data_IF_054795593911
#
_entry.id   IF_054795593911
#
_cell.length_a   1.000
_cell.length_b   1.000
_cell.length_c   1.000
_cell.angle_alpha   90.00
_cell.angle_beta   90.00
_cell.angle_gamma   90.00
#
_symmetry.space_group_name_H-M   'P 1'
#
loop_
_entity.id
_entity.type
_entity.pdbx_description
1 polymer ?
#
# COMPACT_ATOMS: atom_id res chain seq x y z
N UNK A 1 -18.43 -3.39 -0.38
CA UNK A 1 -18.67 -2.19 0.40
C UNK A 1 -17.11 -1.28 -0.05
N UNK A 2 -16.91 -0.44 -0.57
CA UNK A 2 -15.82 0.27 -1.22
C UNK A 2 -14.66 -0.36 0.05
N UNK A 3 -15.27 0.37 1.22
CA UNK A 3 -14.10 0.63 2.07
C UNK A 3 -14.78 0.34 3.60
N UNK A 4 -14.18 -0.16 4.62
CA UNK A 4 -14.06 -0.64 5.95
C UNK A 4 -13.31 -0.51 6.78
N UNK A 5 -13.82 0.08 7.73
CA UNK A 5 -12.99 0.59 8.75
C UNK A 5 -11.88 -0.43 9.43
N UNK A 6 -10.88 -0.30 9.49
CA UNK A 6 -9.88 -1.02 10.30
C UNK A 6 -9.71 -0.67 11.75
N UNK A 7 -8.69 0.51 11.40
CA UNK A 7 -8.20 0.85 12.76
C UNK A 7 -8.43 2.47 12.47
N UNK A 8 -9.25 2.59 14.05
CA UNK A 8 -9.34 4.62 14.32
C UNK A 8 -8.48 4.67 15.74
N UNK A 9 -7.65 5.59 15.93
CA UNK A 9 -7.56 5.88 17.24
C UNK A 9 -7.02 7.82 17.37
N UNK A 10 -7.20 8.29 18.25
CA UNK A 10 -6.18 9.26 18.58
C UNK A 10 -5.22 9.28 19.49
N UNK A 11 -4.01 9.41 19.54
CA UNK A 11 -3.24 9.49 20.30
C UNK A 11 -1.78 10.50 19.06
N UNK A 12 -1.16 10.40 20.25
CA UNK A 12 0.13 10.18 19.80
C UNK A 12 1.19 9.51 18.69
N UNK A 13 0.45 9.53 17.85
CA UNK A 13 0.50 8.51 16.43
C UNK A 13 1.40 8.77 15.02
N UNK A 14 2.12 7.91 14.59
CA UNK A 14 2.78 8.21 13.47
C UNK A 14 2.51 6.94 12.11
N UNK A 15 2.09 6.95 11.11
CA UNK A 15 1.77 5.84 10.40
C UNK A 15 2.84 6.01 9.11
N UNK A 16 3.03 4.88 8.89
CA UNK A 16 4.12 4.62 7.86
C UNK A 16 3.57 3.19 7.56
N UNK A 17 4.32 3.13 6.32
CA UNK A 17 3.82 1.80 5.38
C UNK A 17 5.42 1.20 4.16
N UNK A 18 5.31 0.15 3.88
CA UNK A 18 6.36 -0.30 3.32
C UNK A 18 5.62 -1.54 1.98
N UNK A 19 5.82 -1.69 0.97
CA UNK A 19 5.21 -2.78 0.46
C UNK A 19 6.04 -2.80 -1.51
N UNK A 20 5.58 -3.85 -2.46
CA UNK A 20 5.88 -4.08 -3.16
C UNK A 20 4.78 -4.53 -4.38
N UNK A 21 4.99 -4.57 -5.70
CA UNK A 21 4.59 -5.21 -6.57
C UNK A 21 4.61 -6.92 -6.52
N UNK A 22 3.71 -7.51 -6.71
CA UNK A 22 4.41 -9.14 -7.41
C UNK A 22 4.70 -8.85 -8.93
N UNK A 23 4.04 -7.70 -9.24
CA UNK A 23 3.92 -7.73 -10.88
C UNK A 23 5.22 -7.30 -11.54
N UNK A 24 5.92 -7.87 -12.57
CA UNK A 24 6.52 -7.19 -13.71
C UNK A 24 6.26 -7.35 -14.96
N UNK A 25 6.50 -6.27 -15.69
CA UNK A 25 6.24 -5.54 -17.11
C UNK A 25 7.76 -6.81 -17.95
N UNK A 26 7.62 -7.88 -18.59
CA UNK A 26 8.55 -8.34 -19.03
C UNK A 26 8.66 -7.96 -20.47
N UNK A 27 9.56 -8.55 -21.24
CA UNK A 27 9.90 -8.61 -22.56
C UNK A 27 9.41 -9.06 -23.61
N UNK A 28 8.37 -10.12 -23.59
CA UNK A 28 7.83 -10.98 -24.43
C UNK A 28 6.96 -10.48 -24.92
N UNK A 29 5.59 -9.32 -24.66
CA UNK A 29 4.50 -9.18 -25.34
C UNK A 29 4.19 -7.84 -25.48
N UNK A 30 3.51 -7.25 -27.00
CA UNK A 30 3.27 -6.25 -26.98
C UNK A 30 1.98 -5.23 -26.18
N UNK A 31 1.96 -6.01 -25.18
CA UNK A 31 0.41 -5.53 -24.51
C UNK A 31 1.27 -4.54 -23.51
N UNK A 32 1.20 -3.41 -24.04
CA UNK A 32 1.33 -2.05 -22.95
C UNK A 32 0.72 -2.02 -21.68
N UNK A 33 0.35 -2.68 -21.08
CA UNK A 33 -0.31 -2.12 -20.04
C UNK A 33 -0.75 -3.13 -19.28
N UNK A 34 0.18 -4.33 -19.16
CA UNK A 34 -0.13 -6.08 -18.14
C UNK A 34 1.00 -6.05 -17.94
N UNK A 35 1.34 -6.69 -16.70
CA UNK A 35 2.52 -7.53 -16.22
C UNK A 35 2.68 -9.08 -17.01
N UNK A 36 3.37 -9.47 -16.91
CA UNK A 36 3.48 -11.43 -17.80
C UNK A 36 4.39 -11.60 -16.93
N UNK A 37 5.36 -11.34 -15.92
CA UNK A 37 6.11 -12.00 -14.63
C UNK A 37 5.35 -11.92 -13.67
N UNK A 38 5.66 -12.73 -12.95
CA UNK A 38 5.80 -12.63 -11.69
C UNK A 38 7.01 -12.61 -10.88
N UNK A 39 7.30 -11.49 -9.57
CA UNK A 39 8.28 -11.90 -8.81
C UNK A 39 8.90 -12.68 -8.28
N UNK A 40 9.89 -13.30 -7.45
CA UNK A 40 10.30 -14.18 -7.02
C UNK A 40 11.35 -14.13 -6.26
N UNK A 41 11.67 -13.99 -4.79
CA UNK A 41 12.29 -14.24 -4.19
C UNK A 41 13.35 -15.11 -4.31
N UNK A 42 13.62 -16.30 -4.93
CA UNK A 42 14.54 -17.04 -5.96
C UNK A 42 14.90 -16.28 -7.21
N UNK A 43 16.39 -16.07 -6.82
CA UNK A 43 17.54 -15.16 -8.04
C UNK A 43 17.76 -16.00 -9.32
N UNK A 44 17.55 -17.51 -8.50
CA UNK A 44 17.66 -18.40 -9.79
C UNK A 44 16.70 -18.41 -10.96
N UNK A 45 15.71 -17.79 -10.53
CA UNK A 45 14.71 -18.00 -11.57
C UNK A 45 14.80 -16.67 -12.69
N UNK A 46 14.36 -17.29 -13.90
CA UNK A 46 14.06 -15.64 -14.54
C UNK A 46 13.16 -16.16 -15.52
N UNK A 47 11.77 -15.13 -15.82
CA UNK A 47 10.71 -15.51 -16.43
C UNK A 47 10.75 -14.32 -17.76
N UNK A 48 9.65 -14.48 -18.89
CA UNK A 48 9.52 -13.04 -20.08
C UNK A 48 10.88 -12.57 -20.31
N UNK A 49 12.15 -12.77 -20.30
CA UNK A 49 13.25 -12.09 -20.57
C UNK A 49 13.29 -10.98 -19.57
N UNK A 50 12.63 -10.82 -18.76
CA UNK A 50 13.20 -10.31 -17.19
C UNK A 50 14.17 -10.82 -16.63
N UNK A 51 15.88 -10.03 -16.73
CA UNK A 51 17.10 -10.97 -15.99
C UNK A 51 16.69 -10.39 -14.44
N UNK A 52 17.11 -11.88 -13.43
CA UNK A 52 17.05 -11.50 -12.02
C UNK A 52 18.31 -10.80 -11.21
N UNK A 53 17.81 -10.21 -9.88
CA UNK A 53 19.19 -9.57 -9.93
C UNK A 53 19.44 -10.06 -8.40
N UNK A 54 21.12 -10.06 -8.15
CA UNK A 54 21.30 -10.49 -6.83
C UNK A 54 22.00 -9.16 -5.94
N UNK A 55 21.92 -8.15 -6.31
CA UNK A 55 21.91 -7.01 -5.36
C UNK A 55 21.31 -6.85 -4.23
N UNK A 56 22.13 -6.95 -3.34
CA UNK A 56 21.30 -7.34 -1.49
C UNK A 56 20.41 -6.53 -1.60
N UNK A 57 20.36 -5.14 -1.82
CA UNK A 57 19.41 -4.22 -1.63
C UNK A 57 18.44 -4.28 -2.74
N UNK A 58 18.23 -4.93 -4.03
CA UNK A 58 16.97 -5.26 -4.94
C UNK A 58 17.09 -7.02 -5.54
N UNK A 59 17.75 -7.64 -4.81
CA UNK A 59 17.47 -9.29 -5.35
C UNK A 59 16.20 -9.46 -5.52
N UNK A 60 15.76 -9.81 -6.55
CA UNK A 60 14.82 -10.69 -6.91
C UNK A 60 14.86 -11.72 -8.33
N UNK A 61 14.45 -12.75 -8.84
CA UNK A 61 13.71 -13.61 -10.00
C UNK A 61 12.33 -13.59 -9.96
N UNK A 62 12.34 -13.78 -11.30
CA UNK A 62 10.94 -13.86 -11.96
C UNK A 62 10.43 -15.27 -12.48
N UNK A 63 9.26 -15.80 -12.17
CA UNK A 63 8.53 -16.83 -12.39
C UNK A 63 7.04 -16.91 -13.20
N UNK A 64 6.25 -17.50 -13.53
CA UNK A 64 5.27 -17.57 -14.06
C UNK A 64 4.29 -18.13 -13.34
N UNK A 65 4.70 -18.78 -12.54
CA UNK A 65 4.00 -19.79 -11.37
C UNK A 65 3.64 -18.94 -9.84
N UNK A 66 2.61 -18.44 -9.69
CA UNK A 66 1.98 -17.82 -8.11
C UNK A 66 2.41 -18.55 -6.93
N UNK A 67 2.43 -19.97 -7.17
CA UNK A 67 3.18 -20.79 -5.98
C UNK A 67 4.57 -20.65 -5.75
N UNK A 68 5.23 -19.55 -6.79
CA UNK A 68 6.99 -19.60 -6.16
C UNK A 68 7.04 -18.11 -6.30
N UNK A 69 6.03 -17.46 -6.27
CA UNK A 69 5.97 -15.24 -6.40
C UNK A 69 6.14 -15.36 -5.30
N UNK A 70 6.97 -13.83 -5.31
CA UNK A 70 6.90 -13.17 -3.45
C UNK A 70 8.08 -11.74 -4.17
N UNK A 71 7.40 -11.06 -3.40
CA UNK A 71 8.38 -9.78 -3.21
C UNK A 71 8.86 -9.38 -1.99
N UNK A 72 9.56 -8.59 -1.94
CA UNK A 72 9.90 -8.30 -0.17
C UNK A 72 10.44 -6.34 -0.14
N UNK A 73 9.84 -5.85 0.60
CA UNK A 73 10.16 -4.18 0.86
C UNK A 73 10.61 -4.11 2.01
N UNK A 74 11.38 -2.86 2.22
CA UNK A 74 11.85 -2.67 3.79
C UNK A 74 11.24 -1.65 4.18
N UNK A 75 10.52 -1.39 5.28
CA UNK A 75 10.37 -1.08 6.74
C UNK A 75 11.52 -0.21 6.79
N UNK A 76 11.86 0.99 6.50
CA UNK A 76 12.95 1.88 7.14
C UNK A 76 12.48 2.96 8.01
N UNK A 77 11.42 3.69 8.23
CA UNK A 77 11.57 4.94 8.96
C UNK A 77 12.84 5.24 9.37
N UNK A 78 13.21 6.83 9.26
CA UNK A 78 14.22 7.68 9.76
C UNK A 78 14.01 7.70 11.63
N UNK A 79 15.28 7.32 12.12
CA UNK A 79 15.05 7.39 12.96
C UNK A 79 14.45 9.12 13.97
N UNK A 80 14.64 10.22 13.25
CA UNK A 80 13.82 11.04 13.89
C UNK A 80 11.71 10.87 13.12
N UNK A 81 11.42 10.20 12.33
CA UNK A 81 9.87 10.07 12.32
C UNK A 81 9.41 8.87 13.08
N UNK A 82 10.74 7.47 13.48
CA UNK A 82 10.28 6.97 14.35
C UNK A 82 11.59 6.62 15.48
N UNK A 83 11.86 7.10 16.26
CA UNK A 83 12.55 7.26 17.47
C UNK A 83 12.70 5.95 18.25
N UNK A 84 13.61 5.64 18.73
CA UNK A 84 13.37 4.82 19.04
C UNK A 84 13.11 3.56 20.57
N UNK A 85 12.31 5.20 21.38
CA UNK A 85 11.17 4.91 22.29
C UNK A 85 9.60 4.55 21.54
N UNK A 86 9.52 4.32 20.43
CA UNK A 86 8.45 4.41 19.56
C UNK A 86 8.10 2.72 19.71
N UNK A 87 6.78 2.59 19.77
CA UNK A 87 6.62 0.86 20.23
C UNK A 87 4.80 1.05 18.82
N UNK A 88 4.88 -0.07 18.18
CA UNK A 88 4.14 -0.72 17.36
C UNK A 88 2.23 -0.61 18.36
N UNK A 89 1.94 0.30 18.18
CA UNK A 89 0.27 0.02 17.65
C UNK A 89 -0.16 -0.30 17.69
N UNK A 90 -0.38 0.12 16.23
CA UNK A 90 -1.55 -1.09 15.25
C UNK A 90 -0.54 -1.78 13.85
N UNK A 91 -0.74 -2.96 13.33
CA UNK A 91 0.07 -2.84 11.74
C UNK A 91 -1.09 -3.92 11.23
N UNK A 92 -1.40 -3.54 9.62
CA UNK A 92 -2.39 -4.32 9.18
C UNK A 92 -1.30 -4.82 7.82
N UNK A 93 -1.38 -6.19 7.09
CA UNK A 93 -1.16 -6.34 6.02
C UNK A 93 -2.15 -6.47 5.09
N UNK A 94 -2.18 -5.36 3.73
CA UNK A 94 -3.11 -5.78 3.01
C UNK A 94 -2.53 -6.51 1.75
N UNK A 95 -2.96 -7.09 0.67
CA UNK A 95 -2.68 -7.77 -0.48
C UNK A 95 -3.72 -7.14 -1.76
N UNK A 96 -3.85 -7.63 -2.86
CA UNK A 96 -4.53 -7.57 -3.87
C UNK A 96 -3.97 -8.12 -5.08
N UNK A 97 -4.56 -9.15 -5.88
CA UNK A 97 -4.28 -9.72 -6.95
C UNK A 97 -5.40 -9.76 -7.87
N UNK A 98 -5.86 -10.63 -9.08
CA UNK A 98 -6.28 -10.70 -10.00
C UNK A 98 -6.77 -12.09 -10.03
N UNK A 99 -8.05 -12.40 -9.79
CA UNK A 99 -8.52 -13.95 -10.44
C UNK A 99 -8.34 -13.96 -12.11
N UNK A 100 -8.14 -15.40 -12.65
CA UNK A 100 -8.52 -16.09 -13.57
C UNK A 100 -9.01 -17.25 -13.66
N UNK A 101 -8.72 -17.93 -14.84
CA UNK A 101 -9.05 -19.03 -15.69
C UNK A 101 -9.24 -20.45 -14.47
N UNK A 102 -7.38 -19.95 -13.42
CA UNK A 102 -7.15 -21.25 -12.55
C UNK A 102 -7.29 -20.91 -11.11
N UNK A 103 -6.74 -19.37 -11.09
CA UNK A 103 -6.59 -18.32 -10.08
C UNK A 103 -8.27 -18.61 -9.39
N UNK A 104 -8.90 -19.13 -9.11
CA UNK A 104 -10.58 -18.72 -8.31
C UNK A 104 -10.40 -18.07 -6.77
N UNK A 105 -11.44 -17.30 -6.63
CA UNK A 105 -12.13 -17.26 -5.40
C UNK A 105 -11.40 -18.54 -4.61
N UNK A 106 -11.83 -19.43 -4.51
CA UNK A 106 -11.39 -20.76 -3.82
C UNK A 106 -10.48 -20.78 -3.64
N UNK A 107 -9.52 -20.72 -4.85
CA UNK A 107 -7.64 -20.81 -5.12
C UNK A 107 -7.14 -19.80 -3.80
N UNK A 108 -7.90 -18.25 -3.88
CA UNK A 108 -7.44 -17.81 -3.22
C UNK A 108 -7.44 -17.67 -1.14
N UNK A 109 -8.99 -18.31 -1.33
CA UNK A 109 -9.25 -18.36 0.21
C UNK A 109 -8.92 -19.64 0.39
N UNK A 110 -8.35 -20.63 0.38
CA UNK A 110 -7.52 -21.78 0.42
C UNK A 110 -5.66 -21.70 0.77
N UNK A 111 -5.25 -20.20 0.11
CA UNK A 111 -3.82 -19.82 -0.36
C UNK A 111 -3.93 -19.22 0.29
N UNK A 112 -3.80 -18.57 1.65
CA UNK A 112 -3.28 -16.88 2.16
C UNK A 112 -1.86 -16.68 1.70
N UNK A 113 -1.07 -16.11 1.85
CA UNK A 113 -0.06 -15.68 1.60
C UNK A 113 1.01 -15.83 2.90
N UNK A 114 1.95 -16.46 2.93
CA UNK A 114 2.90 -16.42 3.90
C UNK A 114 4.00 -14.86 3.71
N UNK A 115 4.06 -14.60 5.29
CA UNK A 115 4.72 -13.32 5.60
C UNK A 115 5.61 -13.52 6.41
N UNK A 116 6.96 -13.26 5.83
CA UNK A 116 7.98 -13.18 6.83
C UNK A 116 9.12 -11.88 6.97
N UNK A 117 8.95 -12.12 8.24
CA UNK A 117 9.50 -10.86 8.90
C UNK A 117 11.09 -10.84 9.35
N UNK A 118 11.38 -9.23 9.46
CA UNK A 118 12.95 -9.12 9.77
C UNK A 118 13.89 -10.11 10.29
N UNK A 119 13.55 -10.95 11.15
CA UNK A 119 14.12 -12.11 12.10
C UNK A 119 13.97 -13.28 11.68
N UNK A 120 13.91 -13.19 10.27
CA UNK A 120 13.96 -14.51 9.59
C UNK A 120 12.63 -15.71 9.83
N UNK A 121 11.95 -15.11 10.32
CA UNK A 121 10.67 -16.10 10.72
C UNK A 121 9.25 -15.94 10.15
N UNK A 122 9.07 -16.99 9.04
CA UNK A 122 7.97 -17.16 8.34
C UNK A 122 6.78 -17.21 9.08
N UNK A 123 5.54 -16.49 8.86
CA UNK A 123 4.45 -16.41 9.87
C UNK A 123 3.48 -16.86 8.70
N UNK A 124 2.42 -17.94 9.37
CA UNK A 124 1.08 -17.67 8.65
C UNK A 124 0.18 -16.64 9.04
N UNK A 125 -0.10 -15.61 8.12
CA UNK A 125 -1.33 -15.15 8.51
C UNK A 125 -2.79 -15.45 7.90
N UNK A 126 -3.48 -14.79 8.98
CA UNK A 126 -4.90 -15.25 8.57
C UNK A 126 -5.94 -14.19 8.23
N UNK A 127 -6.40 -13.75 6.82
CA UNK A 127 -7.10 -13.06 6.39
C UNK A 127 -8.29 -12.82 7.35
N UNK A 128 -8.95 -10.97 7.80
CA UNK A 128 -10.27 -10.93 8.25
C UNK A 128 -10.68 -11.16 6.92
N UNK A 129 -12.41 -11.73 7.09
CA UNK A 129 -13.02 -11.42 5.91
C UNK A 129 -13.56 -10.38 5.75
N UNK A 130 -13.72 -9.59 7.15
CA UNK A 130 -14.65 -8.01 6.82
C UNK A 130 -13.71 -6.80 6.21
N UNK A 131 -12.38 -7.80 6.14
CA UNK A 131 -11.83 -6.38 5.46
C UNK A 131 -11.25 -6.63 4.09
N UNK A 132 -11.38 -7.88 3.33
CA UNK A 132 -11.46 -7.85 2.30
C UNK A 132 -12.76 -8.17 1.28
N UNK A 133 -12.99 -8.14 0.13
CA UNK A 133 -13.98 -8.44 -1.06
C UNK A 133 -13.27 -8.53 -2.24
N UNK A 134 -14.48 -9.92 -3.29
CA UNK A 134 -14.09 -10.09 -4.34
C UNK A 134 -14.81 -9.42 -5.10
N UNK A 135 -14.66 -9.01 -6.31
CA UNK A 135 -15.76 -7.99 -7.36
C UNK A 135 -14.93 -8.09 -8.95
N UNK A 136 -16.12 -8.05 -10.05
CA UNK A 136 -15.71 -7.78 -11.06
C UNK A 136 -15.72 -6.19 -11.45
N UNK A 137 -14.87 -5.98 -12.35
CA UNK A 137 -15.01 -4.21 -12.80
C UNK A 137 -16.12 -4.23 -14.02
N UNK A 138 -16.67 -5.00 -14.06
CA UNK A 138 -17.69 -5.12 -15.22
C UNK A 138 -17.36 -5.15 -16.59
N UNK A 139 -16.99 -3.88 -17.31
CA UNK A 139 -17.38 -4.04 -18.40
C UNK A 139 -15.95 -4.16 -19.51
N UNK A 140 -14.79 -4.33 -18.07
CA UNK A 140 -13.56 -4.96 -18.52
C UNK A 140 -13.55 -6.09 -17.40
N UNK A 141 -13.24 -7.52 -18.06
CA UNK A 141 -13.72 -8.99 -16.90
C UNK A 141 -12.39 -9.08 -16.36
N UNK A 142 -11.65 -8.25 -15.45
CA UNK A 142 -10.84 -8.65 -14.30
C UNK A 142 -11.50 -8.65 -12.91
N UNK A 143 -11.62 -10.12 -12.45
CA UNK A 143 -12.08 -9.90 -11.30
C UNK A 143 -10.71 -9.91 -9.96
N UNK A 144 -11.18 -8.90 -9.32
CA UNK A 144 -9.88 -8.55 -8.42
C UNK A 144 -10.31 -9.07 -6.96
N UNK A 145 -9.72 -8.98 -5.78
CA UNK A 145 -9.85 -9.30 -4.64
C UNK A 145 -8.53 -8.66 -3.89
N UNK A 146 -8.98 -7.97 -3.12
CA UNK A 146 -8.60 -7.73 -1.97
C UNK A 146 -8.93 -8.41 -0.04
N UNK A 147 -7.88 -8.76 0.11
CA UNK A 147 -7.45 -9.40 1.37
C UNK A 147 -6.64 -8.51 2.62
N UNK A 148 -6.85 -8.47 4.07
CA UNK A 148 -6.42 -8.25 4.95
C UNK A 148 -5.97 -8.72 6.11
N UNK A 149 -4.87 -8.81 6.87
CA UNK A 149 -4.80 -9.42 7.94
C UNK A 149 -4.23 -8.43 9.15
N UNK A 150 -4.60 -8.62 10.64
CA UNK A 150 -4.14 -7.93 11.77
C UNK A 150 -2.89 -8.52 11.75
N UNK A 151 -1.90 -7.89 11.60
CA UNK A 151 -0.65 -8.39 12.44
C UNK A 151 0.28 -8.03 13.54
N UNK A 152 -0.56 -6.87 13.95
CA UNK A 152 0.12 -6.05 15.12
C UNK A 152 0.56 -7.31 16.20
N UNK A 153 0.13 -8.58 16.89
CA UNK A 153 1.19 -9.22 17.61
C UNK A 153 2.32 -9.75 17.05
N UNK A 154 2.44 -10.13 16.28
CA UNK A 154 3.34 -10.49 15.14
C UNK A 154 4.87 -9.15 15.10
N UNK A 155 4.22 -7.68 14.81
CA UNK A 155 5.28 -6.61 14.89
C UNK A 155 5.78 -6.38 16.02
N UNK A 156 4.45 -6.23 17.76
CA UNK A 156 5.09 -6.34 18.63
C UNK A 156 6.04 -7.17 18.77
N UNK A 157 5.88 -8.35 18.55
CA UNK A 157 7.24 -9.41 18.98
C UNK A 157 8.69 -9.48 18.39
N UNK A 158 8.39 -8.46 17.49
CA UNK A 158 9.99 -7.93 17.02
C UNK A 158 10.96 -6.77 17.36
N UNK A 159 12.02 -7.16 17.45
CA UNK A 159 13.51 -6.18 18.18
C UNK A 159 13.10 -5.53 17.48
N UNK A 160 14.17 -4.38 17.68
CA UNK A 160 14.08 -3.07 16.50
C UNK A 160 12.88 -2.09 16.07
N UNK A 161 11.58 -2.88 16.81
CA UNK A 161 10.20 -1.65 16.87
C UNK A 161 10.46 -2.06 15.52
N UNK A 162 10.51 -3.29 14.72
CA UNK A 162 9.59 -3.66 13.70
C UNK A 162 9.87 -2.89 12.50
N UNK A 163 11.33 -2.68 12.60
CA UNK A 163 12.21 -2.13 11.08
C UNK A 163 13.27 -3.36 10.57
N UNK A 164 12.91 -3.39 9.47
CA UNK A 164 13.49 -4.00 8.31
C UNK A 164 12.83 -5.07 7.45
N UNK A 165 13.46 -6.16 6.70
CA UNK A 165 12.76 -6.81 5.48
C UNK A 165 11.88 -7.68 5.74
N UNK A 166 10.63 -7.18 4.80
CA UNK A 166 9.29 -7.90 5.23
C UNK A 166 9.05 -8.40 3.55
N UNK A 167 8.79 -10.09 3.50
CA UNK A 167 8.75 -10.97 2.27
C UNK A 167 6.89 -11.46 2.33
N UNK A 168 6.36 -10.93 1.48
CA UNK A 168 4.86 -11.70 1.08
C UNK A 168 4.93 -12.84 0.21
N UNK A 169 4.74 -13.95 -0.04
CA UNK A 169 5.12 -15.08 -0.82
C UNK A 169 3.83 -15.49 -1.06
N UNK A 170 3.79 -16.16 -2.11
CA UNK A 170 2.63 -17.37 -2.71
C UNK A 170 1.77 -16.47 -2.44
N UNK A 171 1.64 -15.20 -3.17
CA UNK A 171 0.05 -14.42 -3.59
C UNK A 171 -0.60 -15.05 -4.82
N UNK A 172 -1.71 -15.37 -4.52
CA UNK A 172 -2.39 -16.20 -5.93
C UNK A 172 -2.73 -15.31 -6.52
N UNK A 173 -2.21 -14.98 -8.10
CA UNK A 173 -3.00 -13.98 -9.25
C UNK A 173 -2.75 -15.03 -10.08
N UNK A 174 -3.60 -14.52 -11.59
CA UNK A 174 -3.72 -14.85 -13.19
C UNK A 174 -2.61 -14.77 -13.08
N UNK A 175 -1.62 -15.31 -14.23
CA UNK A 175 -0.76 -14.78 -15.09
C UNK A 175 -0.29 -15.57 -16.40
N UNK A 176 -0.18 -14.83 -17.66
CA UNK A 176 -0.51 -13.07 -17.65
C UNK A 176 -1.93 -12.95 -16.76
N UNK A 177 -2.69 -11.90 -16.51
CA UNK A 177 -3.77 -11.39 -16.32
C UNK A 177 -4.67 -10.75 -17.36
N UNK A 178 -5.75 -10.69 -16.50
CA UNK A 178 -6.49 -9.39 -18.03
C UNK A 178 -5.87 -8.49 -17.96
N UNK A 179 -6.00 -7.78 -18.75
CA UNK A 179 -5.51 -6.37 -19.19
C UNK A 179 -6.12 -5.17 -18.47
N UNK A 180 -5.48 -3.98 -17.34
CA UNK A 180 -5.76 -3.04 -16.78
C UNK A 180 -6.08 -3.40 -15.16
N UNK A 181 -4.62 -4.72 -14.49
CA UNK A 181 -5.30 -5.65 -13.60
C UNK A 181 -4.07 -5.46 -12.79
N UNK A 182 -3.79 -5.56 -11.38
CA UNK A 182 -2.31 -5.74 -11.51
C UNK A 182 -2.02 -7.00 -9.95
N UNK A 183 -0.92 -7.18 -9.08
CA UNK A 183 -0.89 -8.33 -7.80
C UNK A 183 0.06 -7.10 -7.07
N UNK A 184 -0.05 -7.06 -5.95
CA UNK A 184 1.21 -6.00 -5.00
C UNK A 184 0.36 -6.26 -3.25
N UNK A 185 1.14 -5.90 -2.13
CA UNK A 185 0.23 -5.54 -1.53
C UNK A 185 1.35 -4.57 -0.52
N UNK A 186 1.05 -4.17 0.69
CA UNK A 186 0.97 -2.87 1.61
C UNK A 186 1.50 -3.67 2.89
N UNK A 187 2.16 -3.05 3.87
CA UNK A 187 2.05 -3.51 4.99
C UNK A 187 2.24 -1.86 6.23
N UNK A 188 1.04 -1.32 6.45
CA UNK A 188 0.86 -0.28 7.07
C UNK A 188 1.28 -0.80 8.58
N UNK A 189 2.03 0.36 9.57
CA UNK A 189 2.34 0.07 10.71
C UNK A 189 2.23 1.97 11.00
N UNK A 190 1.16 1.32 12.31
CA UNK A 190 0.96 2.99 13.14
C UNK A 190 2.25 2.76 14.50
N UNK A 191 2.72 3.77 14.87
CA UNK A 191 3.74 4.12 15.40
C UNK A 191 3.10 4.80 16.62
N UNK A 192 3.42 4.43 17.48
CA UNK A 192 3.02 5.61 19.33
C UNK A 192 4.16 5.77 20.14
N UNK A 193 4.55 7.35 19.98
CA UNK A 193 5.65 7.56 20.66
C UNK A 193 5.09 9.06 21.65
N UNK A 194 5.20 9.29 22.85
CA UNK A 194 5.13 10.48 23.58
C UNK A 194 5.70 11.65 22.78
N UNK A 195 6.41 11.85 21.86
CA UNK A 195 7.26 12.72 21.43
C UNK A 195 6.48 13.24 20.31
N UNK A 196 5.53 12.36 19.34
CA UNK A 196 4.74 12.74 17.97
C UNK A 196 3.89 13.74 18.84
N UNK A 197 3.35 14.52 17.81
CA UNK A 197 1.95 15.52 17.97
C UNK A 197 0.60 14.44 18.14
N UNK A 198 -0.14 14.94 18.35
CA UNK A 198 -1.61 14.16 19.12
C UNK A 198 -2.27 14.11 17.66
N UNK A 199 -2.71 13.32 16.86
CA UNK A 199 -3.01 12.74 15.25
C UNK A 199 -4.45 12.01 15.88
N UNK A 200 -5.47 12.04 14.60
CA UNK A 200 -5.88 10.90 14.76
C UNK A 200 -5.55 10.37 13.49
N UNK A 201 -5.34 9.11 13.79
CA UNK A 201 -4.63 7.47 12.35
C UNK A 201 -6.54 6.83 12.00
N UNK A 202 -6.63 6.59 11.15
CA UNK A 202 -7.66 5.99 10.50
C UNK A 202 -7.24 5.25 9.45
N UNK A 203 -7.52 3.77 9.55
CA UNK A 203 -7.41 2.66 8.07
C UNK A 203 -8.69 2.13 7.99
N UNK A 204 -8.53 2.31 6.38
CA UNK A 204 -9.98 1.28 5.78
C UNK A 204 -9.41 0.41 4.66
N UNK A 205 -9.99 -0.53 4.79
CA UNK A 205 -9.30 -1.87 3.45
C UNK A 205 -10.89 -2.19 2.59
N UNK A 206 -10.46 -2.57 1.67
CA UNK A 206 -11.61 -2.67 0.44
C UNK A 206 -11.33 -2.67 -0.75
N UNK A 207 -12.18 -2.50 -1.69
CA UNK A 207 -11.78 -2.16 -3.22
C UNK A 207 -13.11 -1.57 -3.46
N UNK A 208 -11.88 -0.08 -3.87
CA UNK A 208 -12.68 0.68 -4.47
C UNK A 208 -12.48 0.93 -6.00
N UNK A 209 -13.34 1.03 -7.02
CA UNK A 209 -13.58 0.40 -8.38
C UNK A 209 -13.82 2.05 -9.57
N UNK A 210 -12.55 2.63 -9.78
CA UNK A 210 -12.97 3.92 -10.49
C UNK A 210 -13.69 3.49 -11.37
N UNK A 211 -13.78 2.31 -12.30
CA UNK A 211 -14.39 2.38 -13.80
C UNK A 211 -16.01 2.08 -13.40
N UNK A 212 -16.65 1.83 -11.99
CA UNK A 212 -17.95 2.13 -11.55
C UNK A 212 -18.38 3.18 -11.00
N UNK A 213 -17.55 4.25 -11.04
CA UNK A 213 -17.68 5.66 -10.88
C UNK A 213 -18.19 6.11 -9.65
N UNK A 214 -17.58 5.00 -8.40
CA UNK A 214 -18.02 4.98 -6.98
C UNK A 214 -17.14 5.66 -6.20
N UNK A 215 -18.42 6.31 -5.47
CA UNK A 215 -17.85 7.53 -4.19
C UNK A 215 -17.65 6.33 -2.90
N UNK A 216 -16.52 6.35 -1.90
CA UNK A 216 -16.75 5.81 -0.97
C UNK A 216 -16.41 6.67 0.09
N UNK A 217 -17.66 7.06 1.57
CA UNK A 217 -17.33 7.58 2.51
C UNK A 217 -16.52 6.81 3.71
N UNK A 218 -15.57 7.26 3.81
CA UNK A 218 -14.51 7.03 5.34
C UNK A 218 -15.02 7.95 6.23
N UNK A 219 -15.48 7.30 7.96
CA UNK A 219 -15.80 8.14 8.40
C UNK A 219 -15.26 7.78 9.95
N UNK A 220 -15.62 8.09 11.23
CA UNK A 220 -14.83 7.93 12.05
C UNK A 220 -14.03 8.20 12.97
N UNK A 221 -12.74 8.72 11.84
CA UNK A 221 -12.03 10.26 12.33
C UNK A 221 -12.40 11.21 12.77
N UNK A 222 -11.82 12.17 13.67
CA UNK A 222 -11.63 13.42 13.71
C UNK A 222 -10.81 14.14 13.29
N UNK A 223 -11.59 15.20 13.22
CA UNK A 223 -10.39 16.77 12.17
C UNK A 223 -10.38 18.13 13.35
N UNK A 224 -9.32 18.48 13.95
CA UNK A 224 -9.26 19.98 14.65
C UNK A 224 -10.86 20.63 14.27
N UNK A 225 -11.06 21.27 15.42
CA UNK A 225 -12.04 22.59 15.19
C UNK A 225 -11.72 23.62 14.53
N UNK A 226 -10.70 23.72 14.35
CA UNK A 226 -10.42 24.88 13.43
C UNK A 226 -9.50 24.74 11.82
N UNK A 227 -9.44 25.08 10.75
CA UNK A 227 -8.51 24.85 9.55
C UNK A 227 -6.84 25.90 10.02
N UNK A 228 -6.56 25.32 9.29
CA UNK A 228 -6.21 24.39 8.37
C UNK A 228 -6.02 23.19 9.08
N UNK A 229 -6.60 22.25 8.29
CA UNK A 229 -6.27 20.73 8.76
C UNK A 229 -5.35 20.10 8.42
N UNK A 230 -4.34 19.61 8.66
CA UNK A 230 -3.04 19.04 8.32
C UNK A 230 -3.23 17.50 8.46
N UNK A 231 -2.98 16.70 7.26
CA UNK A 231 -3.16 15.48 7.04
C UNK A 231 -1.97 14.93 6.30
N UNK A 232 -2.35 13.48 6.30
CA UNK A 232 -1.41 12.85 4.91
C UNK A 232 -2.53 11.73 4.79
N UNK A 233 -2.36 11.15 3.58
CA UNK A 233 -3.22 10.09 3.01
C UNK A 233 -2.40 8.58 2.59
N UNK A 234 -2.33 7.89 3.25
CA UNK A 234 -1.77 6.46 2.45
C UNK A 234 -3.17 6.09 1.89
N UNK A 235 -2.24 5.51 0.39
CA UNK A 235 -3.31 4.07 -0.61
C UNK A 235 -2.19 3.44 -1.38
N UNK A 236 -3.13 2.40 -1.06
CA UNK A 236 -2.64 1.02 -2.27
C UNK A 236 -3.68 0.83 -3.57
N UNK A 237 -2.86 0.52 -4.63
CA UNK A 237 -4.28 0.13 -5.39
C UNK A 237 -3.18 -0.76 -6.63
N UNK A 238 -4.10 -1.81 -7.40
CA UNK A 238 -3.39 -2.53 -8.54
C UNK A 238 -3.86 -1.60 -9.86
N UNK A 239 -3.16 -1.97 -10.79
CA UNK A 239 -3.27 -0.93 -12.08
C UNK A 239 -2.53 0.00 -12.33
N UNK A 240 -2.86 1.04 -13.13
CA UNK A 240 -1.83 2.51 -13.03
C UNK A 240 -0.78 2.52 -14.13
N UNK A 241 -1.04 2.56 -15.49
CA UNK A 241 -0.63 2.37 -16.49
C UNK A 241 0.48 3.90 -16.32
N UNK A 242 1.25 3.81 -16.49
CA UNK A 242 2.33 5.18 -16.17
C UNK A 242 2.29 6.31 -17.65
N UNK A 243 1.54 5.79 -19.14
CA UNK A 243 1.90 6.35 -20.11
C UNK A 243 0.12 6.76 -20.52
N UNK A 244 -0.63 6.15 -19.68
CA UNK A 244 -1.80 6.74 -19.61
C UNK A 244 -2.43 7.89 -18.60
N UNK A 245 -3.30 8.91 -18.85
CA UNK A 245 -3.74 9.93 -18.13
C UNK A 245 -4.90 10.09 -18.32
N UNK A 246 -5.65 10.83 -17.03
CA UNK A 246 -6.97 11.25 -16.32
C UNK A 246 -7.43 10.83 -15.02
N UNK A 247 -6.60 9.37 -14.58
CA UNK A 247 -7.04 9.05 -13.21
C UNK A 247 -6.37 10.35 -12.42
N UNK A 248 -7.42 10.35 -11.32
CA UNK A 248 -7.12 11.21 -10.25
C UNK A 248 -7.18 10.58 -8.96
N UNK A 249 -6.75 10.53 -7.84
CA UNK A 249 -6.81 10.30 -6.34
C UNK A 249 -7.76 11.36 -5.50
N UNK A 250 -8.98 11.55 -5.37
CA UNK A 250 -9.65 12.09 -4.47
C UNK A 250 -9.83 12.38 -3.33
N UNK A 251 -9.93 13.20 -2.40
CA UNK A 251 -10.29 13.15 -1.18
C UNK A 251 -11.25 14.51 -0.88
N UNK A 252 -11.67 14.01 -0.74
CA UNK A 252 -13.19 15.34 -0.26
C UNK A 252 -13.13 16.42 -1.51
N UNK A 253 -13.60 15.35 -2.28
CA UNK A 253 -13.69 16.51 -4.26
C UNK A 253 -12.28 17.13 -4.24
N UNK A 254 -11.17 16.69 -3.63
CA UNK A 254 -9.95 17.26 -4.22
C UNK A 254 -9.06 16.57 -4.38
N UNK A 255 -8.42 16.63 -6.25
CA UNK A 255 -7.58 15.59 -6.54
C UNK A 255 -6.09 15.86 -5.96
N UNK A 256 -5.77 14.78 -4.81
CA UNK A 256 -4.24 14.59 -4.59
C UNK A 256 -3.26 14.87 -5.79
N UNK A 257 -2.19 15.18 -5.23
CA UNK A 257 -0.63 14.76 -5.79
C UNK A 257 0.30 14.13 -4.29
N UNK A 258 1.36 13.69 -5.34
CA UNK A 258 2.82 13.60 -4.35
C UNK A 258 3.82 13.67 -5.69
N UNK A 259 5.14 13.19 -5.01
CA UNK A 259 6.47 13.81 -5.89
C UNK A 259 6.47 12.70 -7.36
N UNK A 260 5.76 11.61 -7.01
CA UNK A 260 5.43 10.39 -8.19
C UNK A 260 4.19 10.05 -8.56
N UNK A 261 3.32 10.94 -7.95
CA UNK A 261 1.62 10.73 -8.46
C UNK A 261 1.46 12.19 -8.94
N UNK A 262 1.41 12.41 -10.37
CA UNK A 262 0.94 13.19 -10.29
C UNK A 262 -0.85 13.58 -10.33
N UNK A 263 -1.00 15.29 -10.73
CA UNK A 263 -2.45 15.21 -10.30
C UNK A 263 -3.57 14.47 -11.47
N UNK A 264 -2.90 14.51 -12.13
CA UNK A 264 -3.88 13.83 -13.72
C UNK A 264 -3.04 12.71 -14.69
N UNK A 265 -2.47 11.58 -13.13
CA UNK A 265 -2.25 10.54 -13.36
C UNK A 265 -1.05 9.80 -12.18
N UNK A 266 -2.24 9.91 -11.19
CA UNK A 266 -1.66 9.82 -9.73
C UNK A 266 -1.52 7.98 -9.89
N UNK A 267 -2.10 6.87 -10.57
CA UNK A 267 -1.52 6.07 -10.18
C UNK A 267 -0.77 5.26 -11.64
N UNK A 268 0.28 5.65 -11.20
CA UNK A 268 1.35 5.05 -12.30
C UNK A 268 2.33 3.82 -12.16
N UNK A 269 1.88 2.90 -11.25
CA UNK A 269 3.16 1.96 -11.02
C UNK A 269 3.93 2.33 -10.45
N UNK A 270 3.67 3.14 -8.92
CA UNK A 270 4.77 3.82 -8.33
C UNK A 270 4.72 2.86 -6.78
N UNK A 271 6.07 2.64 -6.33
CA UNK A 271 6.21 1.97 -5.38
C UNK A 271 6.87 3.05 -4.50
N UNK A 272 6.14 3.76 -4.12
CA UNK A 272 6.60 5.03 -3.32
C UNK A 272 6.93 4.92 -1.92
N UNK A 273 7.79 5.14 -0.82
CA UNK A 273 8.19 4.67 1.27
C UNK A 273 6.53 5.63 1.01
N UNK A 274 6.71 6.00 2.90
CA UNK A 274 5.82 6.28 3.63
C UNK A 274 5.96 8.06 3.62
N UNK A 275 6.61 8.66 3.05
CA UNK A 275 7.12 9.97 2.69
C UNK A 275 6.06 10.48 1.01
N UNK A 276 5.89 9.38 0.43
CA UNK A 276 5.63 9.94 -0.92
C UNK A 276 6.63 9.87 -1.93
N UNK A 277 8.29 9.61 -1.41
CA UNK A 277 9.14 9.49 -2.17
C UNK A 277 9.52 8.05 -2.72
N UNK A 278 10.23 7.78 -4.28
CA UNK A 278 10.13 6.88 -4.77
C UNK A 278 11.26 5.47 -3.80
N UNK A 279 10.71 3.86 -3.73
CA UNK A 279 11.51 3.33 -3.26
C UNK A 279 12.07 2.48 -3.80
N UNK A 280 13.65 3.00 -3.59
CA UNK A 280 14.83 2.17 -4.61
C UNK A 280 15.31 0.70 -3.88
N UNK A 281 14.62 0.72 -2.37
CA UNK A 281 15.12 -0.76 -1.78
C UNK A 281 13.81 -1.69 -2.31
N UNK A 282 14.38 -3.22 -2.25
CA UNK A 282 13.41 -4.39 -2.06
C UNK A 282 13.40 -4.84 -3.27
N UNK A 283 12.72 -6.13 -3.65
CA UNK A 283 12.61 -6.60 -5.02
C UNK A 283 12.52 -6.13 -6.02
N UNK A 284 13.38 -5.95 -6.91
CA UNK A 284 13.43 -4.94 -8.15
C UNK A 284 13.15 -3.75 -7.52
N UNK A 285 13.73 -2.96 -6.87
CA UNK A 285 13.64 -1.19 -6.51
C UNK A 285 14.08 -0.59 -7.25
N UNK A 286 15.17 -0.94 -8.21
CA UNK A 286 16.01 -0.57 -9.16
C UNK A 286 15.10 -0.18 -10.40
N UNK A 287 14.19 -1.11 -10.52
CA UNK A 287 13.00 -1.24 -11.78
C UNK A 287 11.75 -0.84 -11.72
N UNK A 288 11.85 0.37 -11.02
CA UNK A 288 10.05 0.99 -10.72
C UNK A 288 10.04 1.98 -12.25
N UNK A 289 8.72 1.76 -12.58
CA UNK A 289 8.10 2.25 -13.97
C UNK A 289 8.69 3.60 -14.11
N UNK A 290 9.20 4.52 -15.16
CA UNK A 290 9.30 5.54 -15.28
C UNK A 290 7.72 6.21 -15.74
N UNK A 291 7.94 7.43 -15.27
CA UNK A 291 6.42 7.97 -15.03
C UNK A 291 6.66 8.71 -16.48
N UNK A 292 5.40 8.83 -17.03
CA UNK A 292 4.40 9.32 -18.05
C UNK A 292 5.29 7.90 -19.52
N UNK A 293 6.17 7.39 -19.31
CA UNK A 293 6.54 6.45 -19.97
C UNK A 293 6.42 4.52 -20.21
N UNK A 294 6.17 4.13 -20.70
CA UNK A 294 5.92 2.30 -20.62
C UNK A 294 7.49 1.91 -20.76
N UNK A 295 7.49 0.84 -19.89
CA UNK A 295 9.03 0.22 -20.52
C UNK A 295 8.79 -1.04 -19.69
N UNK A 296 9.71 -1.69 -20.47
CA UNK A 296 9.73 -3.45 -20.46
C UNK A 296 10.54 -3.44 -18.72
N UNK A 297 10.78 -4.32 -18.27
CA UNK A 297 11.56 -5.20 -17.32
C UNK A 297 11.53 -3.94 -16.01
N UNK A 298 10.08 -3.63 -15.65
CA UNK A 298 9.63 -2.90 -14.57
C UNK A 298 8.58 -3.64 -13.61
N UNK A 299 8.96 -3.16 -12.60
CA UNK A 299 7.50 -3.46 -11.64
C UNK A 299 6.45 -2.21 -12.22
N UNK A 300 5.03 -3.52 -12.08
CA UNK A 300 4.08 -2.96 -13.00
C UNK A 300 2.87 -3.03 -12.04
N UNK A 301 1.82 -2.29 -12.32
CA UNK A 301 0.41 -2.53 -12.32
C UNK A 301 0.38 -2.49 -10.59
N UNK A 302 0.95 -1.77 -9.81
CA UNK A 302 0.72 -1.78 -8.84
C UNK A 302 1.40 -0.27 -7.69
N UNK A 303 0.76 0.88 -7.64
CA UNK A 303 0.77 2.05 -6.79
C UNK A 303 0.73 1.41 -5.37
N UNK A 304 1.56 2.04 -4.36
CA UNK A 304 1.48 2.25 -2.74
C UNK A 304 2.39 3.50 -3.07
N UNK A 305 1.54 4.61 -2.01
CA UNK A 305 2.11 5.91 -1.72
C UNK A 305 1.30 6.41 -1.03
N UNK A 306 1.70 7.89 -0.17
CA UNK A 306 1.83 8.64 1.28
C UNK A 306 1.81 10.16 0.69
N UNK A 307 0.54 10.81 0.17
CA UNK A 307 0.54 11.70 -0.10
C UNK A 307 0.44 12.90 0.55
N UNK A 308 0.41 14.24 0.65
CA UNK A 308 0.72 15.50 1.81
C UNK A 308 -1.49 15.68 1.00
N UNK A 309 -2.49 15.65 2.15
CA UNK A 309 -3.51 16.48 2.10
C UNK A 309 -3.88 17.58 2.80
N UNK A 310 -3.17 18.67 2.80
CA UNK A 310 -2.86 19.93 3.91
C UNK A 310 -4.61 20.65 3.19
N UNK A 311 -5.20 21.10 3.67
CA UNK A 311 -5.93 22.06 3.62
C UNK A 311 -7.33 21.31 3.02
N UNK A 312 -7.38 19.88 2.65
CA UNK A 312 -8.27 19.26 2.02
C UNK A 312 -9.92 18.57 2.75
N UNK A 313 -9.36 18.08 4.02
CA UNK A 313 -10.01 17.80 4.93
C UNK A 313 -11.26 19.21 5.31
N UNK A 314 -12.13 19.19 5.63
CA UNK A 314 -12.60 20.32 6.69
C UNK A 314 -12.43 20.13 8.29
N UNK A 315 -12.49 21.56 8.42
CA UNK A 315 -12.59 21.51 10.29
C UNK A 315 -13.36 21.16 10.90
N UNK A 316 -13.61 20.41 11.73
CA UNK A 316 -14.63 19.65 12.86
C UNK A 316 -15.17 18.43 11.82
N UNK A 317 -14.74 18.10 10.72
CA UNK A 317 -15.33 16.91 10.58
C UNK A 317 -15.20 15.64 11.10
N UNK A 318 -16.19 14.95 10.56
CA UNK A 318 -15.56 12.55 11.24
C UNK A 318 -15.65 12.37 9.98
N UNK A 319 -16.05 12.60 8.94
CA UNK A 319 -16.23 11.48 7.33
C UNK A 319 -15.86 12.64 6.81
N UNK A 320 -15.25 12.04 5.62
CA UNK A 320 -15.47 12.47 4.02
C UNK A 320 -15.12 11.25 2.81
N UNK A 321 -15.76 11.76 1.85
CA UNK A 321 -15.20 11.09 0.48
C UNK A 321 -14.21 11.00 -0.33
N UNK A 322 -14.27 9.77 -1.25
CA UNK A 322 -12.99 9.37 -1.59
C UNK A 322 -13.53 9.02 -3.01
N UNK A 323 -12.74 9.47 -3.93
CA UNK A 323 -13.60 8.49 -5.14
C UNK A 323 -12.20 8.76 -6.49
N UNK A 324 -12.06 7.86 -7.66
CA UNK A 324 -11.16 7.47 -8.15
C UNK A 324 -11.52 8.36 -9.84
N UNK A 325 -11.99 9.56 -10.04
CA UNK A 325 -12.43 9.69 -11.30
C UNK A 325 -11.31 9.31 -12.34
N UNK A 326 -11.60 8.96 -13.78
CA UNK A 326 -11.08 8.12 -14.20
C UNK A 326 -11.34 8.55 -15.65
N UNK A 327 -10.72 8.57 -16.80
CA UNK A 327 -11.38 8.22 -18.20
C UNK A 327 -10.49 7.43 -19.02
N UNK A 328 -9.25 6.86 -18.52
CA UNK A 328 -8.94 5.90 -19.26
C UNK A 328 -8.19 4.39 -18.51
N UNK A 329 -7.77 4.75 -17.45
CA UNK A 329 -7.08 3.74 -16.67
C UNK A 329 -8.30 2.73 -15.70
N UNK A 330 -7.72 1.52 -15.25
CA UNK A 330 -8.42 1.08 -14.48
C UNK A 330 -7.98 0.47 -13.03
N UNK A 331 -8.66 1.64 -12.02
CA UNK A 331 -7.94 1.49 -10.69
C UNK A 331 -8.85 1.20 -9.71
N UNK A 332 -8.06 -0.24 -8.96
CA UNK A 332 -8.41 -0.54 -8.19
C UNK A 332 -7.55 -0.31 -6.77
N UNK A 333 -8.60 0.20 -5.94
CA UNK A 333 -8.04 0.49 -4.38
C UNK A 333 -8.55 0.21 -3.32
N UNK A 334 -7.25 -0.71 -3.11
CA UNK A 334 -7.44 -1.63 -1.87
C UNK A 334 -7.62 -1.15 -0.47
N UNK A 335 -6.81 -0.10 0.01
CA UNK A 335 -6.70 0.57 1.39
C UNK A 335 -6.52 1.80 0.90
N UNK A 336 -7.07 2.80 1.86
CA UNK A 336 -6.83 4.08 2.12
C UNK A 336 -6.47 4.41 3.89
N UNK A 337 -5.95 5.40 4.28
CA UNK A 337 -5.02 5.58 5.32
C UNK A 337 -5.31 7.46 5.78
N UNK A 338 -5.52 7.70 7.14
CA UNK A 338 -5.71 8.97 7.14
C UNK A 338 -5.11 9.22 8.43
N UNK A 339 -4.08 10.40 8.41
CA UNK A 339 -2.89 10.58 9.36
C UNK A 339 -3.59 11.97 9.71
N UNK A 340 -4.30 12.85 10.47
CA UNK A 340 -4.59 13.88 10.85
C UNK A 340 -4.21 14.17 12.05
N UNK A 341 -3.25 15.85 11.82
CA UNK A 341 -2.65 16.52 13.27
C UNK A 341 -4.43 16.99 13.80
N UNK A 342 -4.38 16.71 15.10
CA UNK A 342 -5.78 17.63 16.01
C UNK A 342 -5.03 18.85 16.51
N UNK A 343 -3.93 19.25 15.77
CA UNK A 343 -3.10 20.70 17.07
C UNK A 343 -3.74 21.42 18.46
N UNK A 344 -3.46 19.73 19.42
CA UNK A 344 -4.08 20.21 20.98
C UNK A 344 -2.80 20.74 21.54
N UNK A 345 -3.11 22.02 22.58
CA UNK A 345 -2.00 22.06 23.56
C UNK A 345 -1.42 20.94 24.60
N UNK A 346 0.22 21.16 24.30
CA UNK A 346 0.68 19.89 24.80
C UNK A 346 0.86 20.33 26.16
N UNK A 347 0.46 20.26 27.30
CA UNK A 347 0.54 20.21 28.85
C UNK A 347 2.32 19.27 29.15
N UNK A 348 3.18 19.97 29.15
CA UNK A 348 4.07 19.46 29.71
C UNK A 348 4.45 19.98 31.21
N UNK A 349 4.44 18.90 31.85
CA UNK A 349 4.75 18.35 33.59
C UNK A 349 5.94 18.37 34.03
N UNK A 350 7.05 19.68 34.40
CA UNK A 350 8.31 19.47 34.58
C UNK A 350 8.39 19.09 36.27
N UNK A 351 8.33 18.20 36.95
CA UNK A 351 8.54 17.84 37.75
C UNK A 351 10.02 17.66 38.67
N UNK A 352 10.12 18.53 39.01
CA UNK A 352 11.98 18.94 39.86
C UNK A 352 11.55 18.44 41.38
N UNK A 353 12.72 18.23 42.15
CA UNK A 353 12.83 18.18 43.59
C UNK A 353 14.43 18.94 43.70
N UNK A 354 14.23 19.96 44.56
CA UNK A 354 15.29 20.78 45.36
C UNK A 354 15.92 19.58 46.15
N UNK A 355 16.73 18.93 46.45
CA UNK A 355 17.04 18.19 47.71
C UNK A 355 18.08 19.72 48.40
N UNK A 356 17.78 19.82 49.67
CA UNK A 356 18.27 21.00 50.62
C UNK A 356 19.48 20.67 50.77
#
# INVERSE_FOLDING_TARGET
MAFVQTYTKTDSLFMVHTGNTVGMRGVTTSTAYQYNALISTNTTLSFAGVPSSTNPLTFAGTTSDWTLNGSWARLDPSASDVPQTAIVDFAMLVWQGTLGGTVTEAVVNANTPTFRTPDDVTHTITSTPAWGETRSSGTFQGTIYTRAANVTSILQGLPNRAVGDYFVERVPTANPPLQGTGVGWALVVVYRDNSYPVRNVSLYTGLLISTLGETATISNFITPAAAPVNARVFTMAINGDTDATGDRFNLNGTGLSGPNNLINNFFASQVNNYLGNLDTIGSFGDRNMPIGTAATNRRAEFDVTNVPANGVLTAGSTSTTVNIPNTFDYIYAGAVGLQIDLAEARLTAVKSVTVS
#
